data_IF_612765436639
#
_entry.id   IF_612765436639
#
_cell.length_a   1.000
_cell.length_b   1.000
_cell.length_c   1.000
_cell.angle_alpha   90.00
_cell.angle_beta   90.00
_cell.angle_gamma   90.00
#
_symmetry.space_group_name_H-M   'P 1'
#
loop_
_entity.id
_entity.type
_entity.pdbx_description
1 polymer ?
#
# COMPACT_ATOMS: atom_id res chain seq x y z
N UNK A 1 35.23 14.87 30.21
CA UNK A 1 35.02 13.83 29.61
C UNK A 1 34.38 14.13 28.59
N UNK A 2 35.20 14.10 27.27
CA UNK A 2 34.94 14.68 25.83
C UNK A 2 34.83 13.46 25.14
N UNK A 3 33.16 13.28 24.57
CA UNK A 3 32.87 12.49 23.81
C UNK A 3 32.91 13.40 22.08
N UNK A 4 34.29 12.65 21.00
CA UNK A 4 34.46 13.17 20.01
C UNK A 4 33.64 12.49 19.26
N UNK A 5 32.26 13.13 18.28
CA UNK A 5 31.63 12.70 17.57
C UNK A 5 31.94 13.38 16.24
N UNK A 6 32.89 11.83 15.17
CA UNK A 6 33.16 11.62 14.49
C UNK A 6 31.74 11.48 13.14
N UNK A 7 31.53 12.54 13.06
CA UNK A 7 29.83 12.83 11.53
C UNK A 7 31.10 12.97 10.37
N UNK A 8 31.60 11.69 10.03
CA UNK A 8 32.08 11.43 8.60
C UNK A 8 30.91 11.88 7.60
N UNK A 9 31.12 13.15 7.19
CA UNK A 9 30.99 14.18 6.13
C UNK A 9 30.97 13.46 5.08
N UNK A 10 29.58 12.46 4.43
CA UNK A 10 29.63 11.95 3.11
C UNK A 10 29.80 12.99 2.33
N UNK A 11 30.86 13.34 1.18
CA UNK A 11 30.61 14.03 0.42
C UNK A 11 29.93 13.50 -0.81
N UNK A 12 28.62 13.65 -1.39
CA UNK A 12 28.03 13.84 -1.97
C UNK A 12 28.69 14.35 -3.25
N UNK A 13 29.57 13.81 -4.17
CA UNK A 13 30.02 14.60 -5.11
C UNK A 13 28.21 14.52 -6.14
N UNK A 14 28.24 16.16 -6.60
CA UNK A 14 27.05 16.24 -7.58
C UNK A 14 27.48 15.89 -8.79
N UNK A 15 27.59 14.98 -8.96
CA UNK A 15 27.15 14.96 -10.92
C UNK A 15 26.07 15.97 -11.96
N UNK A 16 26.84 17.13 -11.72
CA UNK A 16 26.25 18.39 -12.76
C UNK A 16 25.16 17.66 -13.94
N UNK A 17 23.81 17.09 -13.25
CA UNK A 17 22.46 16.66 -14.33
C UNK A 17 21.86 18.30 -14.35
N UNK A 18 22.29 19.03 -15.15
CA UNK A 18 21.82 20.30 -15.19
C UNK A 18 20.35 20.16 -15.34
N UNK A 19 18.93 19.97 -14.62
CA UNK A 19 18.08 19.95 -14.34
C UNK A 19 17.63 21.19 -13.34
N UNK A 20 17.31 21.84 -14.09
CA UNK A 20 16.39 23.48 -13.58
C UNK A 20 15.87 22.24 -12.56
N UNK A 21 15.89 23.42 -11.24
CA UNK A 21 15.24 22.91 -9.90
C UNK A 21 13.60 22.84 -9.91
N UNK A 22 12.87 23.75 -10.72
CA UNK A 22 11.64 23.79 -11.08
C UNK A 22 10.96 22.31 -11.69
N UNK A 23 11.70 21.48 -12.02
CA UNK A 23 11.09 20.58 -12.94
C UNK A 23 11.05 19.14 -12.49
N UNK A 24 12.16 19.21 -11.13
CA UNK A 24 12.78 18.26 -10.93
C UNK A 24 11.32 17.44 -9.93
N UNK A 25 10.83 18.08 -9.37
CA UNK A 25 9.34 17.80 -8.37
C UNK A 25 8.64 17.08 -9.48
N UNK A 26 8.59 17.73 -10.68
CA UNK A 26 7.69 16.72 -11.65
C UNK A 26 8.33 15.39 -12.72
N UNK A 27 9.28 15.23 -12.48
CA UNK A 27 9.90 14.34 -12.81
C UNK A 27 9.66 12.99 -11.85
N UNK A 28 9.83 13.03 -10.52
CA UNK A 28 9.49 12.46 -9.52
C UNK A 28 8.33 11.54 -9.70
N UNK A 29 7.44 12.27 -10.29
CA UNK A 29 6.15 11.86 -10.07
C UNK A 29 5.64 10.80 -11.57
N UNK A 30 6.73 11.10 -12.40
CA UNK A 30 6.46 10.65 -13.66
C UNK A 30 7.13 8.95 -13.54
N UNK A 31 8.18 8.80 -12.48
CA UNK A 31 9.03 7.58 -12.07
C UNK A 31 8.63 6.46 -10.82
N UNK A 32 7.54 7.43 -9.82
CA UNK A 32 7.01 6.68 -8.33
C UNK A 32 5.85 6.79 -8.88
N UNK A 33 4.59 6.22 -9.73
CA UNK A 33 3.33 5.97 -9.70
C UNK A 33 3.36 4.22 -8.54
N UNK A 34 2.98 4.01 -7.68
CA UNK A 34 3.29 2.55 -7.26
C UNK A 34 1.88 2.22 -7.71
N UNK A 35 2.07 0.89 -8.68
CA UNK A 35 1.43 0.44 -9.43
C UNK A 35 -0.28 -0.03 -8.49
N UNK A 36 -1.06 0.71 -9.68
CA UNK A 36 -2.81 0.48 -9.07
C UNK A 36 -3.09 -0.67 -8.70
N UNK A 37 -3.60 -0.78 -7.74
CA UNK A 37 -4.03 -1.68 -6.72
C UNK A 37 -5.30 -2.26 -7.15
N UNK A 38 -5.19 -3.73 -7.67
CA UNK A 38 -6.28 -4.46 -8.24
C UNK A 38 -7.74 -4.00 -8.11
N UNK A 39 -7.87 -3.75 -6.89
CA UNK A 39 -9.21 -3.45 -6.28
C UNK A 39 -9.03 -1.67 -5.51
N UNK A 40 -10.38 -1.62 -5.57
CA UNK A 40 -10.32 0.15 -4.71
C UNK A 40 -10.69 -0.41 -3.47
N UNK A 41 -10.40 0.46 -2.92
CA UNK A 41 -10.88 0.57 -0.87
C UNK A 41 -12.33 1.46 -1.16
N UNK A 42 -12.67 0.60 0.33
CA UNK A 42 -14.15 1.35 0.30
C UNK A 42 -14.92 0.66 -0.53
N UNK A 43 -15.14 -0.79 -1.17
CA UNK A 43 -15.45 -1.65 -2.17
C UNK A 43 -15.90 -3.01 -1.31
N UNK A 44 -17.49 -3.14 -1.70
CA UNK A 44 -17.72 -4.56 -1.08
C UNK A 44 -17.09 -5.64 -2.22
N UNK A 45 -16.60 -7.01 -1.29
CA UNK A 45 -16.18 -8.06 -2.44
C UNK A 45 -17.08 -9.13 -1.25
N UNK A 46 -16.85 -10.58 -2.37
CA UNK A 46 -17.62 -11.42 -2.23
C UNK A 46 -16.56 -12.04 -2.00
N UNK A 47 -16.79 -12.98 -0.45
CA UNK A 47 -15.65 -13.94 -0.03
C UNK A 47 -16.22 -15.51 -0.82
N UNK A 48 -15.33 -16.28 -1.21
CA UNK A 48 -15.57 -17.43 -1.55
C UNK A 48 -15.59 -18.31 -0.51
N UNK A 49 -15.14 -18.19 0.67
CA UNK A 49 -15.32 -18.86 1.77
C UNK A 49 -15.53 -18.19 2.95
N UNK A 50 -16.24 -17.74 3.35
CA UNK A 50 -17.07 -17.22 4.87
C UNK A 50 -16.10 -17.69 5.91
N UNK A 51 -15.44 -16.92 7.09
CA UNK A 51 -14.86 -17.24 8.31
C UNK A 51 -15.38 -18.16 8.72
N UNK A 52 -16.50 -18.10 9.29
CA UNK A 52 -17.81 -18.79 10.21
C UNK A 52 -18.92 -19.10 9.69
N UNK A 53 -19.89 -20.18 10.05
CA UNK A 53 -21.11 -20.11 9.77
C UNK A 53 -22.16 -19.53 9.65
N UNK A 54 -21.84 -18.16 10.65
CA UNK A 54 -22.64 -16.94 10.62
C UNK A 54 -22.06 -16.17 10.50
N UNK A 55 -21.00 -15.70 10.02
CA UNK A 55 -20.46 -14.34 8.97
C UNK A 55 -21.17 -14.45 7.55
N UNK A 56 -21.07 -13.20 7.39
CA UNK A 56 -22.01 -12.82 5.87
C UNK A 56 -20.65 -13.10 4.66
N UNK A 57 -21.24 -13.68 3.51
CA UNK A 57 -20.10 -14.05 2.64
C UNK A 57 -19.37 -12.81 2.08
N UNK A 58 -19.72 -11.27 2.54
CA UNK A 58 -19.76 -10.56 2.15
C UNK A 58 -18.33 -9.50 2.67
N UNK A 59 -17.22 -8.72 2.12
CA UNK A 59 -16.78 -7.94 3.34
C UNK A 59 -16.38 -6.78 2.20
N UNK A 60 -15.97 -5.67 3.32
CA UNK A 60 -15.88 -4.29 3.04
C UNK A 60 -14.32 -4.18 2.84
N UNK A 61 -13.58 -4.00 1.47
CA UNK A 61 -12.08 -3.82 1.55
C UNK A 61 -11.97 -2.15 2.35
N UNK A 62 -11.24 -2.40 3.12
CA UNK A 62 -10.90 -0.96 4.03
C UNK A 62 -9.37 -0.36 3.49
N UNK A 63 -8.17 -1.37 3.12
CA UNK A 63 -6.94 -0.84 2.98
C UNK A 63 -6.29 -2.28 2.07
N UNK A 64 -5.31 -2.06 1.26
CA UNK A 64 -4.57 -3.02 0.26
C UNK A 64 -3.40 -2.86 1.58
N UNK A 65 -2.73 -4.28 2.20
CA UNK A 65 -1.65 -3.88 2.95
C UNK A 65 -0.11 -4.48 2.30
N UNK A 66 -0.56 -5.23 1.41
CA UNK A 66 0.67 -6.21 0.56
C UNK A 66 0.38 -5.86 -0.51
N UNK A 67 0.88 -6.41 -1.90
CA UNK A 67 0.70 -6.28 -3.26
C UNK A 67 -1.24 -7.85 -3.18
N UNK A 68 -1.01 -8.48 -2.79
CA UNK A 68 -1.53 -9.94 -2.29
C UNK A 68 -2.88 -10.11 -1.13
N UNK A 69 -2.66 -8.91 -0.13
CA UNK A 69 -3.56 -8.73 0.78
C UNK A 69 -4.34 -7.46 1.22
N UNK A 70 -5.15 -7.88 1.66
CA UNK A 70 -6.36 -6.70 2.24
C UNK A 70 -7.00 -7.07 3.38
N UNK A 71 -6.80 -5.90 3.87
CA UNK A 71 -7.88 -5.48 5.22
C UNK A 71 -9.11 -5.42 4.86
N UNK A 72 -10.07 -6.25 5.47
CA UNK A 72 -11.75 -6.06 5.05
C UNK A 72 -12.02 -6.27 6.35
N UNK A 73 -13.38 -6.03 5.99
CA UNK A 73 -14.26 -6.05 7.48
C UNK A 73 -15.72 -6.87 7.19
N UNK A 74 -15.79 -7.91 7.50
CA UNK A 74 -17.39 -8.91 7.55
C UNK A 74 -18.25 -8.54 8.58
N UNK A 75 -19.41 -7.97 8.15
CA UNK A 75 -20.63 -8.40 8.85
C UNK A 75 -20.85 -9.68 10.29
N UNK A 76 -20.99 -9.26 11.23
CA UNK A 76 -20.86 -10.14 12.23
C UNK A 76 -19.72 -11.00 12.29
N UNK A 77 -18.32 -11.03 12.11
CA UNK A 77 -17.18 -11.18 12.18
C UNK A 77 -16.53 -10.28 12.71
N UNK A 78 -16.04 -9.04 12.25
CA UNK A 78 -15.15 -8.43 12.19
C UNK A 78 -14.02 -8.03 11.48
N UNK A 79 -12.58 -7.55 11.40
CA UNK A 79 -12.32 -7.31 10.71
C UNK A 79 -11.22 -8.76 10.08
N UNK A 80 -10.81 -8.56 9.15
CA UNK A 80 -9.61 -10.22 8.67
C UNK A 80 -9.12 -9.49 7.82
N UNK A 81 -7.77 -10.47 7.32
CA UNK A 81 -6.49 -10.19 6.18
C UNK A 81 -6.98 -10.85 5.37
N UNK A 82 -7.43 -10.39 4.22
CA UNK A 82 -8.14 -11.44 2.85
C UNK A 82 -6.52 -11.23 2.17
N UNK A 83 -6.62 -12.52 1.34
CA UNK A 83 -5.90 -12.26 0.00
C UNK A 83 -6.58 -12.21 -1.20
N UNK A 84 -6.37 -11.85 -1.85
CA UNK A 84 -7.04 -11.35 -3.07
C UNK A 84 -7.09 -12.50 -4.14
N UNK A 85 -6.99 -13.65 -3.86
CA UNK A 85 -7.42 -14.84 -4.36
C UNK A 85 -8.70 -15.45 -3.56
N UNK A 86 -8.94 -14.94 -2.41
CA UNK A 86 -10.26 -15.29 -1.44
C UNK A 86 -11.24 -14.65 -1.84
N UNK A 87 -11.60 -13.45 -2.63
CA UNK A 87 -12.74 -13.00 -2.40
C UNK A 87 -12.71 -12.62 -4.39
N UNK A 88 -14.07 -11.53 -4.36
CA UNK A 88 -14.19 -11.28 -6.00
C UNK A 88 -14.76 -10.21 -5.94
N UNK A 89 -14.72 -9.58 -6.73
CA UNK A 89 -15.55 -7.94 -6.64
C UNK A 89 -16.70 -8.41 -7.47
N UNK A 90 -17.91 -7.40 -6.67
CA UNK A 90 -19.15 -7.07 -6.78
C UNK A 90 -19.09 -6.40 -8.13
N UNK A 91 -19.23 -7.04 -9.37
CA UNK A 91 -19.41 -6.37 -10.63
C UNK A 91 -20.77 -6.22 -11.27
#
# INVERSE_FOLDING_TARGET
>A
MSLQSDVQSYKSTPILVKASPATAWENLRTYSAPPKPKYQPSTWVKLFNPPTAYSFDEAWLLCECDDNQWLAWIPDYGEILLKTDEFCGLN
#
